data_IF_548125165702
#
_entry.id   IF_548125165702
#
_cell.length_a   1.000
_cell.length_b   1.000
_cell.length_c   1.000
_cell.angle_alpha   90.00
_cell.angle_beta   90.00
_cell.angle_gamma   90.00
#
_symmetry.space_group_name_H-M   'P 1'
#
loop_
_entity.id
_entity.type
_entity.pdbx_description
1 polymer ?
#
# COMPACT_ATOMS: atom_id res chain seq x y z
N UNK A 1 10.98 20.44 11.80
CA UNK A 1 10.49 18.46 12.09
C UNK A 1 10.81 17.87 10.82
N UNK A 2 12.14 16.75 10.71
CA UNK A 2 12.28 16.09 9.96
C UNK A 2 10.88 15.14 9.71
N UNK A 3 10.45 15.38 8.33
CA UNK A 3 9.02 14.48 8.28
C UNK A 3 9.57 13.38 7.84
N UNK A 4 8.99 12.32 9.21
CA UNK A 4 9.09 10.42 8.92
C UNK A 4 8.93 10.17 7.64
N UNK A 5 9.51 8.90 7.10
CA UNK A 5 9.32 8.64 5.76
C UNK A 5 8.44 7.19 6.47
N UNK A 6 7.43 6.92 5.27
CA UNK A 6 6.39 6.31 4.86
C UNK A 6 6.23 5.12 5.71
N UNK A 7 7.75 4.06 5.64
CA UNK A 7 8.52 3.17 5.98
C UNK A 7 8.46 2.96 7.52
N UNK A 8 9.17 4.03 8.13
CA UNK A 8 9.40 4.37 9.10
C UNK A 8 7.77 4.17 10.23
N UNK A 9 6.67 4.95 9.75
CA UNK A 9 5.91 4.95 10.27
C UNK A 9 4.75 3.65 10.29
N UNK A 10 5.01 2.91 8.86
CA UNK A 10 4.76 1.36 9.34
C UNK A 10 5.17 0.56 10.09
N UNK A 11 6.54 0.65 10.08
CA UNK A 11 6.98 -0.31 11.20
C UNK A 11 7.04 -0.03 12.49
N UNK A 12 6.99 1.34 12.81
CA UNK A 12 6.69 1.61 14.30
C UNK A 12 4.74 1.19 14.36
N UNK A 13 3.60 1.47 13.74
CA UNK A 13 2.73 0.94 14.01
C UNK A 13 2.76 -0.86 13.64
N UNK A 14 3.93 -1.47 13.15
CA UNK A 14 3.42 -2.57 13.43
C UNK A 14 4.28 -3.17 14.66
N UNK A 15 5.56 -2.36 15.14
CA UNK A 15 5.44 -2.73 16.30
C UNK A 15 4.82 -2.69 17.83
N UNK A 16 3.40 -1.51 17.88
CA UNK A 16 2.24 -1.63 18.35
C UNK A 16 1.59 -2.85 19.04
N UNK A 17 1.10 -3.15 20.05
CA UNK A 17 0.88 -4.29 20.83
C UNK A 17 -0.92 -4.65 19.92
N UNK A 18 -1.47 -3.69 20.11
CA UNK A 18 -3.19 -3.45 19.94
C UNK A 18 -3.40 -2.80 18.45
N UNK A 19 -4.55 -3.94 18.25
CA UNK A 19 -4.81 -3.10 16.77
C UNK A 19 -5.51 -1.77 17.07
N UNK A 20 -6.22 -1.31 18.00
CA UNK A 20 -6.98 0.06 18.35
C UNK A 20 -5.39 1.18 18.46
N UNK A 21 -4.26 0.74 19.22
CA UNK A 21 -3.10 1.31 19.17
C UNK A 21 -2.47 1.98 18.07
N UNK A 22 -2.64 0.91 17.01
CA UNK A 22 -2.19 1.07 15.09
C UNK A 22 -2.91 1.98 14.44
N UNK A 23 -4.25 1.65 14.98
CA UNK A 23 -5.49 2.41 14.02
C UNK A 23 -5.26 3.83 14.79
N UNK A 24 -5.24 4.29 15.98
CA UNK A 24 -4.62 5.24 16.57
C UNK A 24 -3.46 6.12 15.73
N UNK A 25 -2.38 5.63 16.11
CA UNK A 25 -0.92 5.93 15.58
C UNK A 25 -1.33 6.48 14.54
N UNK A 26 -1.56 5.42 13.41
CA UNK A 26 -2.12 5.73 11.89
C UNK A 26 -2.90 6.62 11.42
N UNK A 27 -3.92 6.73 12.42
CA UNK A 27 -4.58 8.23 12.10
C UNK A 27 -3.82 9.23 12.07
N UNK A 28 -3.35 9.08 13.30
CA UNK A 28 -2.44 10.43 14.06
C UNK A 28 -1.21 10.96 13.45
N UNK A 29 -0.47 10.06 12.42
CA UNK A 29 0.82 10.28 11.53
C UNK A 29 0.96 9.84 10.39
N UNK A 30 -0.66 9.94 9.61
CA UNK A 30 -0.64 9.57 8.57
C UNK A 30 0.01 11.21 7.57
N UNK A 31 0.59 10.48 6.52
CA UNK A 31 0.71 11.74 5.63
C UNK A 31 -0.24 10.66 4.03
N UNK A 32 -0.16 11.82 3.13
CA UNK A 32 -0.48 11.25 2.03
C UNK A 32 -0.22 9.57 1.25
N UNK A 33 0.82 9.54 1.67
CA UNK A 33 1.35 8.06 1.12
C UNK A 33 1.13 7.27 1.53
N UNK A 34 1.44 7.03 2.90
CA UNK A 34 0.42 6.44 4.42
C UNK A 34 -1.01 5.88 4.15
N UNK A 35 -1.62 7.08 3.18
CA UNK A 35 -3.20 6.61 3.35
C UNK A 35 -3.34 5.88 2.00
N UNK A 36 -2.62 6.68 0.87
CA UNK A 36 -2.93 6.08 -0.20
C UNK A 36 -2.17 4.39 -0.47
N UNK A 37 -0.98 3.82 0.02
CA UNK A 37 -0.26 2.99 0.03
C UNK A 37 -1.19 2.00 1.11
N UNK A 38 -2.18 2.61 1.81
CA UNK A 38 -3.42 1.21 2.16
C UNK A 38 -4.45 1.42 1.51
N UNK A 39 -4.92 1.79 0.59
CA UNK A 39 -5.94 1.74 0.27
C UNK A 39 -5.25 1.21 -1.02
N UNK A 40 -4.37 1.48 -1.60
CA UNK A 40 -4.09 0.70 -2.91
C UNK A 40 -4.00 -0.41 -2.88
N UNK A 41 -3.00 -0.87 -1.49
CA UNK A 41 -2.82 -2.44 -0.99
C UNK A 41 -4.33 -3.00 -0.81
N UNK A 42 -5.14 -2.57 0.35
CA UNK A 42 -6.59 -3.50 0.84
C UNK A 42 -7.66 -3.29 -0.37
N UNK A 43 -7.65 -2.13 -1.19
CA UNK A 43 -8.97 -1.88 -2.00
C UNK A 43 -8.95 -2.71 -3.00
N UNK A 44 -9.87 -3.94 -3.13
CA UNK A 44 -9.67 -4.97 -4.20
C UNK A 44 -10.44 -4.87 -5.37
N UNK A 45 -11.18 -3.54 -5.62
CA UNK A 45 -11.30 -2.51 -6.65
C UNK A 45 -10.29 -1.89 -7.40
N UNK A 46 -9.10 -1.60 -6.73
CA UNK A 46 -8.01 -1.18 -7.62
C UNK A 46 -7.07 -2.05 -7.68
N UNK A 47 -6.75 -2.46 -9.22
CA UNK A 47 -6.15 -2.94 -9.64
C UNK A 47 -4.51 -2.60 -10.53
N UNK A 48 -3.97 -3.45 -10.46
CA UNK A 48 -2.70 -2.71 -11.02
C UNK A 48 -2.24 -3.10 -12.44
N UNK A 49 -1.80 -2.05 -13.29
CA UNK A 49 -1.44 -2.80 -14.74
C UNK A 49 -0.45 -3.49 -15.03
N UNK A 50 0.78 -3.43 -13.91
CA UNK A 50 1.92 -3.84 -14.12
C UNK A 50 1.82 -5.68 -13.75
N UNK A 51 3.34 -6.34 -14.21
CA UNK A 51 3.52 -7.30 -13.86
C UNK A 51 3.56 -7.56 -12.18
N UNK A 52 3.31 -8.77 -11.92
CA UNK A 52 3.62 -9.13 -10.74
C UNK A 52 4.68 -9.42 -10.47
N UNK A 53 5.35 -9.48 -9.25
CA UNK A 53 6.39 -9.38 -8.49
C UNK A 53 7.03 -8.44 -9.06
N UNK A 54 8.78 -8.62 -8.24
CA UNK A 54 10.03 -7.68 -8.52
C UNK A 54 11.07 -8.34 -9.27
N UNK A 55 10.85 -7.52 -10.96
CA UNK A 55 11.84 -8.14 -11.60
C UNK A 55 13.34 -8.76 -10.96
N UNK A 56 13.71 -9.95 -11.17
CA UNK A 56 15.37 -10.00 -10.60
C UNK A 56 16.09 -9.18 -11.65
N UNK A 57 16.34 -7.95 -11.38
CA UNK A 57 17.14 -7.58 -11.98
C UNK A 57 19.21 -7.78 -11.54
N UNK A 58 19.26 -9.09 -11.51
CA UNK A 58 20.01 -10.14 -10.89
C UNK A 58 21.07 -10.39 -12.21
N UNK A 59 20.56 -9.27 -13.46
CA UNK A 59 21.98 -9.29 -14.60
C UNK A 59 23.00 -8.69 -14.12
N UNK A 60 24.27 -8.74 -14.30
CA UNK A 60 25.37 -7.69 -13.71
C UNK A 60 25.48 -6.29 -14.53
N UNK A 61 24.55 -6.99 -15.69
CA UNK A 61 24.56 -5.22 -16.57
C UNK A 61 23.27 -4.22 -15.99
N UNK A 62 22.44 -4.63 -14.82
CA UNK A 62 22.00 -3.26 -14.13
C UNK A 62 22.19 -3.65 -12.38
N UNK A 63 23.58 -3.14 -12.38
CA UNK A 63 23.77 -2.60 -11.15
C UNK A 63 22.61 -1.69 -10.44
N UNK A 64 22.15 -1.72 -9.48
CA UNK A 64 20.92 -0.53 -9.72
C UNK A 64 22.00 0.43 -8.91
N UNK A 65 22.23 1.19 -9.98
CA UNK A 65 22.95 2.46 -9.93
C UNK A 65 22.81 3.38 -8.25
N UNK A 66 23.48 2.69 -7.40
CA UNK A 66 23.43 3.38 -6.08
C UNK A 66 24.15 4.84 -5.99
N UNK A 67 24.47 5.15 -7.58
CA UNK A 67 25.06 6.36 -7.77
C UNK A 67 24.02 7.21 -7.99
N UNK A 68 22.67 7.27 -8.18
CA UNK A 68 21.77 8.24 -7.72
C UNK A 68 21.38 9.02 -6.83
N UNK A 69 21.47 8.11 -5.13
CA UNK A 69 21.74 8.54 -4.05
C UNK A 69 23.62 8.47 -3.23
N UNK A 70 24.24 8.96 -4.00
CA UNK A 70 25.47 8.83 -3.07
C UNK A 70 25.35 9.86 -1.47
N UNK A 71 24.61 10.59 -1.70
CA UNK A 71 24.02 11.38 0.02
C UNK A 71 23.10 11.58 0.42
N UNK A 72 22.26 10.52 0.24
CA UNK A 72 21.17 10.41 0.89
C UNK A 72 20.64 10.76 2.70
N UNK A 73 22.41 10.99 2.57
CA UNK A 73 22.36 11.64 4.39
C UNK A 73 22.44 12.50 4.29
N UNK A 74 22.70 13.36 3.49
CA UNK A 74 23.41 14.83 3.31
C UNK A 74 22.14 15.92 2.78
N UNK A 75 21.64 15.67 1.85
CA UNK A 75 20.36 16.67 1.56
C UNK A 75 18.96 16.00 1.21
N UNK A 76 18.01 16.83 1.76
CA UNK A 76 16.53 16.70 1.75
C UNK A 76 15.93 16.63 0.51
N UNK A 77 16.82 16.54 -0.69
CA UNK A 77 16.49 17.01 -1.97
C UNK A 77 15.61 15.90 -2.67
N UNK A 78 15.79 14.31 -2.04
CA UNK A 78 15.19 12.97 -2.87
C UNK A 78 13.71 13.30 -3.09
N UNK A 79 13.71 12.64 -4.40
CA UNK A 79 11.89 12.62 -4.03
C UNK A 79 11.12 11.45 -2.75
N UNK A 80 10.41 12.59 -2.52
CA UNK A 80 9.74 11.92 -0.99
C UNK A 80 8.32 11.01 -1.61
N UNK A 81 7.84 9.74 -1.54
CA UNK A 81 7.07 9.49 -1.68
C UNK A 81 5.44 10.15 -1.47
N UNK A 82 5.70 10.42 -0.41
CA UNK A 82 4.62 11.75 0.26
C UNK A 82 4.05 12.17 -1.48
N UNK A 83 5.47 12.82 -1.84
CA UNK A 83 5.21 13.76 -3.31
C UNK A 83 4.82 13.17 -4.63
N UNK A 84 5.59 11.64 -4.31
CA UNK A 84 5.16 10.84 -5.55
C UNK A 84 4.10 9.88 -5.79
N UNK A 85 3.53 9.89 -4.92
CA UNK A 85 2.01 8.85 -4.25
C UNK A 85 1.21 9.24 -5.74
N UNK A 86 0.91 10.63 -6.22
CA UNK A 86 0.12 11.16 -7.02
C UNK A 86 0.35 10.87 -8.44
N UNK A 87 1.60 9.90 -8.55
CA UNK A 87 1.61 9.27 -9.99
C UNK A 87 1.05 7.69 -10.17
N UNK A 88 0.50 7.48 -8.35
CA UNK A 88 0.12 6.13 -9.08
C UNK A 88 -1.53 5.69 -9.77
N UNK A 89 -2.05 6.89 -10.27
CA UNK A 89 -3.13 6.59 -11.06
C UNK A 89 -2.57 6.52 -12.55
N UNK A 90 -0.91 6.59 -12.85
CA UNK A 90 -0.64 6.06 -14.01
C UNK A 90 -0.57 4.40 -13.79
N UNK A 91 -0.20 3.95 -12.90
CA UNK A 91 -0.22 2.48 -12.73
C UNK A 91 -1.47 1.37 -12.21
N UNK A 92 -2.79 2.06 -12.30
CA UNK A 92 -3.92 1.49 -12.30
C UNK A 92 -4.92 1.49 -13.41
N UNK A 93 -5.27 0.14 -13.22
CA UNK A 93 -6.65 0.88 -14.43
C UNK A 93 -8.03 1.36 -14.57
N UNK A 94 -7.98 2.59 -15.68
CA UNK A 94 -8.90 3.27 -15.72
C UNK A 94 -8.18 4.43 -15.29
N UNK A 95 -6.76 4.67 -14.96
CA UNK A 95 -6.34 5.99 -14.76
C UNK A 95 -5.65 6.76 -15.59
N UNK A 96 -4.77 5.78 -16.77
CA UNK A 96 -4.26 6.36 -17.82
C UNK A 96 -4.36 5.76 -19.15
N UNK A 97 -5.63 5.58 -20.05
CA UNK A 97 -6.00 4.66 -20.85
C UNK A 97 -4.64 4.75 -22.20
N UNK A 98 -4.34 5.63 -22.31
CA UNK A 98 -3.36 5.65 -23.54
C UNK A 98 -1.85 5.41 -23.40
N UNK A 99 -1.87 5.18 -21.96
CA UNK A 99 -0.33 4.65 -21.46
C UNK A 99 -0.22 3.34 -21.87
N UNK A 100 0.94 3.29 -23.11
CA UNK A 100 1.54 1.47 -23.22
C UNK A 100 2.16 1.13 -21.90
N UNK A 101 1.92 -0.41 -22.04
CA UNK A 101 2.38 -1.04 -21.46
C UNK A 101 3.69 -1.05 -20.69
N UNK A 102 4.87 -1.31 -21.47
CA UNK A 102 6.28 -0.93 -21.41
C UNK A 102 6.52 0.96 -21.31
N UNK A 103 5.76 1.63 -21.75
CA UNK A 103 6.07 2.67 -21.29
C UNK A 103 5.18 3.23 -19.59
N UNK A 104 4.39 2.14 -19.10
CA UNK A 104 3.91 2.04 -17.54
C UNK A 104 5.34 1.65 -16.99
N UNK A 105 5.71 0.40 -16.94
CA UNK A 105 6.86 -0.07 -16.84
C UNK A 105 7.92 1.03 -16.52
N UNK A 106 8.65 1.39 -17.79
CA UNK A 106 9.63 1.91 -17.24
C UNK A 106 8.88 3.36 -16.13
N UNK A 107 8.11 4.31 -15.92
CA UNK A 107 7.80 5.06 -15.21
C UNK A 107 7.79 4.72 -14.02
N UNK A 108 7.22 3.62 -13.95
CA UNK A 108 7.31 2.72 -12.53
C UNK A 108 9.04 2.45 -11.86
N UNK A 109 9.40 2.00 -13.17
CA UNK A 109 10.85 1.68 -12.42
C UNK A 109 11.65 2.91 -12.23
N UNK A 110 11.37 4.31 -13.25
CA UNK A 110 11.54 5.18 -12.65
C UNK A 110 11.40 6.11 -11.59
N UNK A 111 10.05 6.14 -11.27
CA UNK A 111 9.57 5.97 -9.86
C UNK A 111 10.15 5.66 -8.73
N UNK A 112 10.36 4.01 -8.64
CA UNK A 112 10.84 3.17 -7.63
C UNK A 112 12.29 3.86 -7.54
N UNK A 113 13.31 3.93 -8.79
CA UNK A 113 14.68 4.64 -8.43
C UNK A 113 14.87 5.60 -7.90
N UNK A 114 13.97 6.79 -8.00
CA UNK A 114 13.56 7.98 -7.34
C UNK A 114 13.80 7.95 -5.95
N UNK A 115 13.27 6.79 -5.05
CA UNK A 115 12.49 6.60 -4.20
C UNK A 115 14.18 6.30 -2.90
N UNK A 116 13.75 6.58 -1.57
CA UNK A 116 14.74 5.95 -0.55
C UNK A 116 14.09 4.06 -0.68
N UNK A 117 15.29 3.55 -0.71
CA UNK A 117 15.18 1.92 -0.64
C UNK A 117 13.90 1.52 0.11
N UNK A 118 13.68 2.13 1.31
CA UNK A 118 12.71 1.28 2.62
C UNK A 118 11.17 1.79 1.70
N UNK A 119 11.07 3.27 1.23
CA UNK A 119 9.79 3.44 0.55
C UNK A 119 9.54 2.62 -1.09
N UNK A 120 10.63 2.23 -1.94
CA UNK A 120 10.72 1.97 -2.89
C UNK A 120 10.34 0.20 -2.81
N UNK A 121 10.72 -0.91 -1.31
CA UNK A 121 9.98 -1.58 -1.31
C UNK A 121 9.03 -1.71 -0.77
N UNK A 122 8.30 -0.61 0.04
CA UNK A 122 6.82 -0.55 0.46
C UNK A 122 6.11 -0.40 -0.74
N UNK A 123 6.38 -0.08 -2.30
CA UNK A 123 5.71 -0.02 -3.12
C UNK A 123 5.58 -1.38 -3.97
N UNK A 124 6.73 -1.97 -4.12
CA UNK A 124 6.75 -3.23 -4.73
C UNK A 124 5.50 -4.19 -4.02
N UNK A 125 5.90 -4.04 -2.41
CA UNK A 125 4.87 -4.68 -1.63
C UNK A 125 3.31 -4.46 -1.92
N UNK A 126 3.07 -3.21 -1.84
CA UNK A 126 1.97 -2.73 -2.41
C UNK A 126 1.01 -2.89 -3.45
N UNK A 127 2.04 -2.74 -4.50
CA UNK A 127 1.55 -3.13 -6.07
C UNK A 127 0.74 -4.59 -5.98
N UNK A 128 1.47 -5.57 -5.43
CA UNK A 128 0.90 -7.09 -5.71
C UNK A 128 -0.08 -7.62 -4.63
N UNK A 129 -0.20 -6.25 -3.63
CA UNK A 129 -1.41 -6.69 -2.71
C UNK A 129 -0.49 -7.22 -1.42
N UNK A 130 0.82 -7.57 -1.22
CA UNK A 130 1.43 -7.95 -0.17
C UNK A 130 1.94 -7.38 0.96
N UNK A 131 1.47 -6.30 1.11
CA UNK A 131 2.22 -5.08 2.31
C UNK A 131 1.92 -5.91 4.24
N UNK A 132 0.96 -6.76 3.54
CA UNK A 132 1.42 -7.74 5.05
C UNK A 132 1.74 -8.32 5.31
N UNK A 133 2.51 -9.51 3.95
CA UNK A 133 4.13 -9.86 4.33
C UNK A 133 5.50 -9.22 5.19
N UNK A 134 5.29 -7.62 4.56
CA UNK A 134 6.47 -6.72 5.11
C UNK A 134 6.05 -6.67 6.92
N UNK A 135 4.68 -6.03 7.33
CA UNK A 135 4.08 -5.68 8.25
C UNK A 135 2.37 -6.19 8.85
N UNK A 136 3.13 -7.21 9.37
CA UNK A 136 2.53 -8.51 9.36
C UNK A 136 1.31 -8.17 10.18
N UNK A 137 1.04 -7.27 10.97
CA UNK A 137 0.10 -6.22 12.27
C UNK A 137 -0.53 -5.54 11.78
N UNK A 138 -0.45 -4.89 9.92
CA UNK A 138 -1.01 -4.05 9.73
C UNK A 138 -2.05 -5.15 8.84
N UNK A 139 -2.92 -5.43 9.21
CA UNK A 139 -4.17 -5.86 8.73
C UNK A 139 -4.82 -4.93 8.09
N UNK A 140 -5.75 -5.75 7.17
CA UNK A 140 -7.37 -5.24 6.31
C UNK A 140 -8.07 -4.46 7.01
N UNK A 141 -8.54 -4.94 8.39
CA UNK A 141 -9.42 -4.58 9.47
C UNK A 141 -8.41 -3.15 9.80
N UNK A 142 -7.18 -3.50 10.40
CA UNK A 142 -6.41 -2.25 11.06
C UNK A 142 -6.90 -1.00 10.22
N UNK A 143 -6.39 -1.19 8.32
CA UNK A 143 -6.33 -0.37 7.43
C UNK A 143 -7.80 0.40 7.51
N UNK A 144 -8.73 -0.53 7.32
CA UNK A 144 -10.40 -0.39 7.30
C UNK A 144 -10.33 0.36 8.25
N UNK A 145 -10.12 0.64 9.60
CA UNK A 145 -10.64 1.26 10.92
C UNK A 145 -9.74 2.54 10.45
N UNK A 146 -8.14 2.45 9.94
CA UNK A 146 -7.66 3.62 10.11
C UNK A 146 -8.24 4.63 8.75
N UNK A 147 -8.37 4.12 7.83
CA UNK A 147 -9.19 5.11 6.48
C UNK A 147 -10.70 4.05 5.63
N UNK A 148 -11.59 3.90 6.45
CA UNK A 148 -13.05 3.80 6.09
C UNK A 148 -13.30 4.44 4.57
N UNK A 149 -13.02 5.47 4.21
CA UNK A 149 -13.89 6.41 3.33
C UNK A 149 -12.46 5.33 2.09
N UNK A 150 -11.87 5.10 2.23
CA UNK A 150 -10.81 4.67 0.81
C UNK A 150 -10.37 2.67 1.39
N UNK A 151 -11.20 2.06 2.16
CA UNK A 151 -10.57 0.57 2.13
C UNK A 151 -11.78 -0.13 2.87
N UNK A 152 -12.41 -0.95 1.85
CA UNK A 152 -13.93 -1.58 1.93
C UNK A 152 -13.73 -2.75 3.42
N UNK A 153 -14.28 -2.72 4.04
CA UNK A 153 -14.75 -3.71 5.45
C UNK A 153 -14.67 -5.13 4.69
N UNK A 154 -13.41 -5.48 5.15
CA UNK A 154 -12.79 -6.81 5.07
C UNK A 154 -14.07 -7.59 4.99
N UNK A 155 -14.47 -8.90 3.59
CA UNK A 155 -15.16 -10.18 3.61
C UNK A 155 -15.35 -10.34 5.12
N UNK A 156 -15.88 -11.16 6.04
CA UNK A 156 -16.20 -12.41 6.88
C UNK A 156 -15.94 -13.19 6.43
N UNK A 157 -15.02 -13.83 6.80
CA UNK A 157 -14.26 -15.14 6.72
C UNK A 157 -15.99 -16.49 6.81
N UNK A 158 -15.94 -16.83 5.80
CA UNK A 158 -17.99 -17.49 5.93
C UNK A 158 -17.25 -18.47 7.76
N UNK A 159 -18.18 -18.53 8.33
CA UNK A 159 -17.96 -19.01 9.65
C UNK A 159 -18.43 -20.46 9.01
N UNK A 160 -17.73 -21.32 9.79
CA UNK A 160 -18.33 -22.91 9.55
C UNK A 160 -19.31 -22.82 10.77
N UNK A 161 -20.53 -23.71 10.54
CA UNK A 161 -21.31 -24.75 11.42
C UNK A 161 -20.16 -25.63 12.02
N UNK A 162 -20.90 -26.35 12.98
CA UNK A 162 -20.82 -27.42 14.07
C UNK A 162 -20.56 -28.81 13.16
N UNK A 163 -21.14 -28.49 11.90
CA UNK A 163 -20.90 -29.90 11.04
C UNK A 163 -19.79 -29.59 9.81
N UNK A 164 -19.01 -28.86 9.77
CA UNK A 164 -18.30 -28.04 9.17
C UNK A 164 -18.33 -27.53 7.87
N UNK A 165 -19.76 -27.42 7.35
CA UNK A 165 -20.18 -26.59 6.41
C UNK A 165 -20.05 -24.94 6.36
N UNK A 166 -20.13 -24.50 5.32
CA UNK A 166 -20.05 -23.03 5.22
C UNK A 166 -21.17 -22.55 5.30
N UNK A 167 -21.48 -21.21 6.30
CA UNK A 167 -22.74 -21.23 6.55
C UNK A 167 -22.63 -19.55 5.15
N UNK A 168 -24.00 -19.58 4.96
CA UNK A 168 -23.96 -18.18 4.10
C UNK A 168 -23.78 -17.13 4.91
N UNK A 169 -23.27 -16.00 4.42
CA UNK A 169 -22.90 -14.50 4.76
C UNK A 169 -24.68 -13.79 4.82
N UNK A 170 -24.94 -13.62 6.20
CA UNK A 170 -26.32 -13.10 6.06
C UNK A 170 -25.81 -11.51 5.93
N UNK A 171 -27.49 -11.29 4.68
CA UNK A 171 -27.30 -10.27 4.08
C UNK A 171 -27.66 -8.53 5.35
N UNK A 172 -27.15 -7.54 5.22
CA UNK A 172 -27.24 -6.91 6.29
C UNK A 172 -28.78 -6.18 6.31
N UNK A 173 -29.64 -6.55 6.75
CA UNK A 173 -30.84 -6.06 7.66
C UNK A 173 -30.55 -4.46 7.24
N UNK A 174 -31.37 -4.45 5.76
CA UNK A 174 -32.49 -3.05 5.58
C UNK A 174 -33.01 -2.56 6.97
N UNK A 175 -32.41 -1.41 7.46
CA UNK A 175 -33.13 -0.46 8.57
C UNK A 175 -34.23 0.15 7.96
N UNK A 176 -35.40 -0.37 8.31
CA UNK A 176 -36.71 0.11 7.73
C UNK A 176 -36.65 1.98 7.98
N UNK A 177 -36.84 2.84 7.55
CA UNK A 177 -37.24 4.11 8.10
C UNK A 177 -38.18 4.18 8.75
N UNK A 178 -38.47 5.03 9.91
CA UNK A 178 -39.79 4.81 10.46
C UNK A 178 -40.29 6.21 9.81
N UNK A 179 -40.98 6.34 9.15
CA UNK A 179 -42.13 7.80 8.64
C UNK A 179 -42.54 8.28 10.04
#
# INVERSE_FOLDING_TARGET
MTAQMTSEIFSHADSLPTDEERVVYLRQNHTKAVRELLIHNFNTNIKFLLPEGRPDLRTDEFEPQNSYFPNLGATDDGATLNYEVRKMYLFIEGGHPNLTALKRETLWHELVNSLHPSEADDLWYMKDKKLQEKYKKITHLVAHNSFPEGVQQPEAKPKRDTSGRFTKPEKPKKKKAKK
#
